data_IF_819009420723
#
_entry.id   IF_819009420723
#
_cell.length_a   1.000
_cell.length_b   1.000
_cell.length_c   1.000
_cell.angle_alpha   90.00
_cell.angle_beta   90.00
_cell.angle_gamma   90.00
#
_symmetry.space_group_name_H-M   'P 1'
#
loop_
_entity.id
_entity.type
_entity.pdbx_description
1 polymer ?
#
# COMPACT_ATOMS: atom_id res chain seq x y z
N UNK A 1 15.12 -6.49 4.56
CA UNK A 1 14.38 -5.87 3.54
C UNK A 1 13.22 -7.39 3.67
N UNK A 2 12.32 -7.00 3.88
CA UNK A 2 11.40 -8.45 4.34
C UNK A 2 10.30 -8.74 2.69
N UNK A 3 10.26 -9.75 2.43
CA UNK A 3 9.45 -9.75 1.22
C UNK A 3 8.62 -10.95 2.07
N UNK A 4 6.86 -10.55 1.55
CA UNK A 4 5.88 -11.50 2.35
C UNK A 4 5.08 -12.21 1.19
N UNK A 5 4.93 -13.03 1.30
CA UNK A 5 4.23 -14.35 0.22
C UNK A 5 2.84 -14.26 0.67
N UNK A 6 2.37 -14.42 -0.74
CA UNK A 6 0.49 -14.54 -0.45
C UNK A 6 0.32 -16.22 -0.19
N UNK A 7 0.00 -16.65 0.55
CA UNK A 7 -0.62 -17.97 1.19
C UNK A 7 -0.91 -18.93 -0.13
N UNK A 8 -0.58 -20.24 -0.43
CA UNK A 8 -0.75 -20.92 -1.59
C UNK A 8 -2.34 -21.17 -1.53
N UNK A 9 -2.69 -21.01 -2.77
CA UNK A 9 -4.37 -20.58 -3.36
C UNK A 9 -4.93 -19.76 -3.15
N UNK A 10 -4.30 -18.87 -2.80
CA UNK A 10 -4.67 -17.32 -2.87
C UNK A 10 -4.87 -16.80 -4.49
N UNK A 11 -6.75 -16.24 -4.23
CA UNK A 11 -6.97 -15.85 -5.69
C UNK A 11 -7.32 -14.00 -5.45
N UNK A 12 -6.76 -13.66 -6.05
CA UNK A 12 -6.77 -11.97 -6.65
C UNK A 12 -8.07 -11.92 -5.79
N UNK A 13 -8.12 -10.45 -5.64
CA UNK A 13 -9.33 -9.42 -5.41
C UNK A 13 -9.88 -9.15 -6.57
N UNK A 14 -11.25 -8.79 -7.02
CA UNK A 14 -11.54 -8.37 -8.43
C UNK A 14 -10.75 -7.00 -8.65
N UNK A 15 -10.72 -5.84 -6.77
CA UNK A 15 -10.05 -4.98 -7.08
C UNK A 15 -8.55 -5.18 -6.93
N UNK A 16 -8.12 -4.73 -6.98
CA UNK A 16 -5.91 -4.94 -6.71
C UNK A 16 -5.74 -4.06 -5.67
N UNK A 17 -6.40 -2.48 -5.22
CA UNK A 17 -5.99 -2.16 -4.39
C UNK A 17 -6.43 -2.09 -3.04
N UNK A 18 -7.75 -3.13 -2.84
CA UNK A 18 -8.51 -3.01 -2.16
C UNK A 18 -7.78 -4.66 -1.63
N UNK A 19 -7.24 -5.28 -2.22
CA UNK A 19 -6.20 -6.60 -1.72
C UNK A 19 -5.12 -6.03 -1.38
N UNK A 20 -3.96 -4.43 -1.58
CA UNK A 20 -3.22 -4.43 -1.26
C UNK A 20 -3.11 -3.68 0.05
N UNK A 21 -4.35 -2.71 0.20
CA UNK A 21 -5.04 -2.19 1.54
C UNK A 21 -5.07 -3.32 2.18
N UNK A 22 -5.74 -4.81 2.29
CA UNK A 22 -5.98 -5.56 2.98
C UNK A 22 -5.02 -5.84 3.62
N UNK A 23 -3.82 -6.56 2.63
CA UNK A 23 -2.14 -7.21 3.27
C UNK A 23 -1.52 -5.96 3.72
N UNK A 24 -1.64 -4.69 3.73
CA UNK A 24 -1.01 -4.05 4.29
C UNK A 24 -1.23 -3.71 5.96
N UNK A 25 -2.79 -3.70 5.94
CA UNK A 25 -3.43 -3.95 7.36
C UNK A 25 -3.08 -5.16 8.11
N UNK A 26 -2.98 -6.10 7.62
CA UNK A 26 -3.24 -7.20 7.83
C UNK A 26 -1.54 -7.42 8.42
N UNK A 27 -0.65 -6.93 7.59
CA UNK A 27 0.91 -7.01 7.92
C UNK A 27 1.54 -6.18 9.33
N UNK A 28 0.36 -5.43 9.62
CA UNK A 28 0.38 -4.06 11.00
C UNK A 28 0.52 -5.38 11.69
N UNK A 29 -0.75 -5.83 12.09
CA UNK A 29 -0.36 -7.14 12.81
C UNK A 29 0.61 -8.06 13.27
N UNK A 30 1.44 -8.70 12.07
CA UNK A 30 2.19 -9.96 12.13
C UNK A 30 3.43 -9.06 12.44
N UNK A 31 3.79 -7.93 11.91
CA UNK A 31 5.12 -7.30 11.84
C UNK A 31 4.98 -6.51 13.88
N UNK A 32 4.14 -6.51 14.49
CA UNK A 32 4.25 -5.68 15.54
C UNK A 32 4.38 -4.39 15.54
N UNK A 33 4.32 -3.58 14.61
CA UNK A 33 4.56 -2.44 14.50
C UNK A 33 4.04 -1.42 13.46
N UNK A 34 3.63 -0.39 13.34
CA UNK A 34 2.83 0.46 12.38
C UNK A 34 3.63 0.23 10.97
N UNK A 35 2.87 -0.16 9.70
CA UNK A 35 3.24 -0.43 8.28
C UNK A 35 2.75 1.13 7.96
N UNK A 36 3.71 1.56 6.45
CA UNK A 36 2.92 2.58 6.02
C UNK A 36 2.99 2.34 4.71
N UNK A 37 1.58 2.75 4.22
CA UNK A 37 1.57 2.47 2.33
C UNK A 37 2.46 3.79 1.80
N UNK A 38 3.03 3.20 0.98
CA UNK A 38 3.91 4.47 -0.19
C UNK A 38 2.75 4.28 -1.34
N UNK A 39 2.57 5.46 -2.22
CA UNK A 39 1.65 5.38 -3.25
C UNK A 39 1.94 6.56 -3.83
N UNK A 40 1.68 6.53 -5.39
CA UNK A 40 1.31 7.69 -6.51
C UNK A 40 -0.05 7.97 -6.84
N UNK A 41 -0.82 7.02 -6.44
CA UNK A 41 -1.88 6.74 -6.61
C UNK A 41 -3.65 7.76 -5.75
N UNK A 42 -4.19 8.32 -6.09
CA UNK A 42 -4.96 9.06 -5.36
C UNK A 42 -6.18 7.81 -4.71
N UNK A 43 -6.33 6.55 -5.49
CA UNK A 43 -7.38 5.77 -5.06
C UNK A 43 -6.79 5.33 -4.03
N UNK A 44 -5.70 4.17 -3.96
CA UNK A 44 -4.79 3.76 -3.31
C UNK A 44 -4.75 4.70 -1.83
N UNK A 45 -4.11 5.68 -1.90
CA UNK A 45 -3.74 6.96 -0.98
C UNK A 45 -5.24 6.96 -0.08
N UNK A 46 -6.72 7.21 -0.58
CA UNK A 46 -7.85 7.25 -0.05
C UNK A 46 -7.93 6.16 0.79
N UNK A 47 -8.08 4.81 -0.27
CA UNK A 47 -8.35 3.49 0.33
C UNK A 47 -7.37 3.03 1.55
N UNK A 48 -6.30 3.28 1.61
CA UNK A 48 -5.80 3.03 2.64
C UNK A 48 -5.73 4.24 4.11
N UNK A 49 -6.23 4.97 3.37
CA UNK A 49 -6.08 6.22 4.74
C UNK A 49 -8.28 5.36 5.52
N UNK A 50 -8.46 4.99 4.40
CA UNK A 50 -9.93 4.53 5.59
C UNK A 50 -9.70 3.25 5.99
N UNK A 51 -8.70 2.64 5.58
CA UNK A 51 -8.52 1.66 6.21
C UNK A 51 -7.55 1.35 7.49
N UNK A 52 -7.31 2.96 8.06
CA UNK A 52 -6.63 3.24 9.30
C UNK A 52 -5.01 2.87 8.78
N UNK A 53 -4.49 2.55 7.38
CA UNK A 53 -2.87 2.60 7.75
C UNK A 53 -2.05 4.43 7.52
N UNK A 54 -1.08 4.20 8.07
CA UNK A 54 -0.27 5.70 7.59
C UNK A 54 -0.36 5.31 6.23
N UNK A 55 -0.42 6.56 5.78
CA UNK A 55 -0.59 6.77 3.92
C UNK A 55 0.83 7.50 3.62
N UNK A 56 1.90 8.07 3.19
CA UNK A 56 2.68 8.44 2.09
C UNK A 56 2.25 8.42 0.80
N UNK A 57 1.55 10.18 0.08
CA UNK A 57 1.44 9.93 -1.34
C UNK A 57 2.67 10.69 -1.71
N UNK A 58 2.93 9.96 -2.73
CA UNK A 58 4.11 10.77 -3.69
C UNK A 58 3.84 11.62 -4.48
N UNK A 59 4.55 13.05 -4.77
CA UNK A 59 4.44 13.41 -5.98
C UNK A 59 5.42 13.33 -6.04
N UNK A 60 5.16 13.74 -8.01
CA UNK A 60 6.56 14.20 -8.77
C UNK A 60 7.05 15.14 -8.51
N UNK A 61 8.24 15.01 -8.11
CA UNK A 61 9.04 16.27 -7.55
C UNK A 61 9.11 17.20 -9.13
N UNK A 62 8.89 18.32 -9.27
CA UNK A 62 9.28 19.40 -10.51
C UNK A 62 10.61 19.20 -11.17
N UNK A 63 11.38 18.34 -10.51
CA UNK A 63 12.63 18.20 -11.11
C UNK A 63 13.32 18.09 -12.25
N UNK A 64 12.36 17.46 -13.15
CA UNK A 64 12.47 16.85 -13.98
C UNK A 64 11.90 17.33 -15.38
N UNK A 65 12.00 18.84 -15.20
CA UNK A 65 11.35 19.95 -16.49
C UNK A 65 13.21 20.22 -16.89
N UNK A 66 14.15 19.73 -16.80
CA UNK A 66 15.33 19.46 -17.24
C UNK A 66 15.01 18.95 -18.67
N UNK A 67 15.19 20.17 -19.18
CA UNK A 67 15.26 20.33 -20.87
C UNK A 67 15.09 20.12 -21.72
#
# INVERSE_FOLDING_TARGET
MDVVFDPPGHTRLSITDDEIVDRAAALQTLAGRRVRLLTYDTGMAMRGRNAGLTVHKLQHSRTDDGK
#
